data_IF_681605788461
#
_entry.id   IF_681605788461
#
_cell.length_a   1.000
_cell.length_b   1.000
_cell.length_c   1.000
_cell.angle_alpha   90.00
_cell.angle_beta   90.00
_cell.angle_gamma   90.00
#
_symmetry.space_group_name_H-M   'P 1'
#
loop_
_entity.id
_entity.type
_entity.pdbx_description
1 polymer ?
#
# COMPACT_ATOMS: atom_id res chain seq x y z
N UNK A 1 21.68 -34.58 5.16
CA UNK A 1 22.91 -33.46 5.17
C UNK A 1 22.65 -33.32 6.61
N UNK A 2 23.30 -33.13 7.57
CA UNK A 2 23.49 -32.03 8.86
C UNK A 2 23.64 -31.17 8.46
N UNK A 3 22.86 -29.73 8.35
CA UNK A 3 23.57 -28.96 8.34
C UNK A 3 24.55 -28.32 9.57
N UNK A 4 25.42 -27.66 9.12
CA UNK A 4 26.15 -27.06 10.26
C UNK A 4 25.79 -26.20 11.35
N UNK A 5 25.82 -26.65 12.96
CA UNK A 5 25.01 -25.73 13.62
C UNK A 5 25.13 -24.17 14.17
N UNK A 6 26.92 -24.30 13.90
CA UNK A 6 27.17 -22.74 13.83
C UNK A 6 27.22 -21.62 12.63
N UNK A 7 26.30 -22.25 10.97
CA UNK A 7 25.71 -22.02 9.98
C UNK A 7 24.64 -21.26 10.41
N UNK A 8 24.09 -21.89 10.90
CA UNK A 8 22.54 -21.88 11.30
C UNK A 8 22.32 -20.63 12.41
N UNK A 9 22.81 -20.89 13.06
CA UNK A 9 22.96 -19.79 14.68
C UNK A 9 23.49 -18.53 13.48
N UNK A 10 24.26 -18.71 13.23
CA UNK A 10 25.16 -16.90 12.49
C UNK A 10 23.53 -16.00 11.58
N UNK A 11 23.22 -17.12 10.83
CA UNK A 11 22.13 -16.96 9.90
C UNK A 11 20.89 -16.50 11.03
N UNK A 12 20.68 -16.84 11.91
CA UNK A 12 19.35 -16.46 12.65
C UNK A 12 19.96 -15.10 13.12
N UNK A 13 21.15 -14.65 13.66
CA UNK A 13 21.49 -13.53 14.30
C UNK A 13 21.65 -12.56 13.57
N UNK A 14 22.05 -12.83 12.14
CA UNK A 14 21.78 -11.39 10.93
C UNK A 14 20.12 -11.29 10.53
N UNK A 15 19.20 -12.76 10.48
CA UNK A 15 17.83 -12.13 10.05
C UNK A 15 17.54 -11.43 11.28
N UNK A 16 17.67 -11.81 12.17
CA UNK A 16 16.89 -11.13 13.80
C UNK A 16 17.48 -9.73 13.94
N UNK A 17 18.90 -8.99 13.66
CA UNK A 17 19.41 -8.06 12.96
C UNK A 17 18.95 -7.08 12.17
N UNK A 18 18.93 -8.08 10.82
CA UNK A 18 18.08 -7.22 9.79
C UNK A 18 16.89 -6.62 10.07
N UNK A 19 15.60 -7.57 10.31
CA UNK A 19 14.77 -7.39 11.19
C UNK A 19 14.16 -6.37 12.16
N UNK A 20 15.16 -5.77 13.38
CA UNK A 20 15.57 -5.14 14.04
C UNK A 20 15.50 -3.76 13.71
N UNK A 21 16.73 -3.80 12.45
CA UNK A 21 16.96 -2.46 11.76
C UNK A 21 15.74 -2.22 11.10
N UNK A 22 14.96 -2.90 10.30
CA UNK A 22 14.07 -2.46 9.37
C UNK A 22 13.13 -2.23 10.32
N UNK A 23 12.71 -2.95 11.04
CA UNK A 23 11.86 -2.10 12.18
C UNK A 23 11.84 -0.79 12.55
N UNK A 24 12.88 -0.27 12.68
CA UNK A 24 13.72 0.89 13.59
C UNK A 24 13.71 1.98 12.28
N UNK A 25 13.96 1.94 11.26
CA UNK A 25 13.85 2.06 9.61
C UNK A 25 12.05 2.65 9.73
N UNK A 26 11.44 1.84 9.79
CA UNK A 26 9.87 2.02 9.38
C UNK A 26 9.31 2.71 10.48
N UNK A 27 9.51 2.66 11.52
CA UNK A 27 9.27 2.97 12.88
C UNK A 27 9.36 4.98 12.83
N UNK A 28 10.40 5.46 11.81
CA UNK A 28 11.12 6.79 11.27
C UNK A 28 10.48 6.88 10.59
N UNK A 29 9.65 6.09 8.89
CA UNK A 29 9.39 6.33 8.37
C UNK A 29 7.88 6.65 8.99
N UNK A 30 7.20 5.92 9.51
CA UNK A 30 5.98 6.32 9.83
C UNK A 30 5.78 8.02 10.06
N UNK A 31 6.18 8.56 10.67
CA UNK A 31 6.11 10.01 10.77
C UNK A 31 6.64 11.15 9.95
N UNK A 32 8.18 10.36 9.47
CA UNK A 32 8.18 10.88 7.99
C UNK A 32 7.06 11.04 7.36
N UNK A 33 6.00 9.80 6.91
CA UNK A 33 5.59 9.85 5.98
C UNK A 33 3.85 10.64 6.19
N UNK A 34 4.07 11.13 7.25
CA UNK A 34 2.68 12.20 7.86
C UNK A 34 3.01 13.47 7.30
N UNK A 35 4.17 13.92 6.92
CA UNK A 35 4.71 14.75 6.61
C UNK A 35 4.93 15.16 5.20
N UNK A 36 5.64 14.17 4.39
CA UNK A 36 5.32 13.76 2.81
C UNK A 36 4.22 14.64 2.30
N UNK A 37 4.28 14.65 1.25
CA UNK A 37 3.14 14.83 0.05
C UNK A 37 3.41 14.09 -0.91
N UNK A 38 2.23 13.35 -1.34
CA UNK A 38 2.43 12.29 -2.78
C UNK A 38 2.00 12.96 -3.60
N UNK A 39 1.33 14.53 -3.87
CA UNK A 39 1.04 14.96 -5.32
C UNK A 39 0.61 16.73 -4.61
N UNK A 40 1.05 17.67 -5.45
CA UNK A 40 0.45 18.76 -5.78
C UNK A 40 0.22 18.88 -7.16
N UNK A 41 -1.30 19.25 -7.28
CA UNK A 41 -2.24 19.54 -8.06
C UNK A 41 -1.79 21.30 -8.27
N UNK A 42 -0.97 21.66 -9.47
CA UNK A 42 -1.01 23.01 -10.09
C UNK A 42 -1.97 23.02 -10.84
N UNK A 43 -3.11 24.46 -10.63
CA UNK A 43 -4.35 24.45 -11.45
C UNK A 43 -3.91 25.56 -11.92
N UNK A 44 -2.54 26.37 -12.18
CA UNK A 44 -1.86 26.98 -13.49
C UNK A 44 -1.88 26.32 -14.74
N UNK A 45 -0.91 25.05 -14.71
CA UNK A 45 -0.33 24.29 -15.63
C UNK A 45 -1.69 23.13 -16.04
N UNK A 46 -2.61 22.97 -15.06
CA UNK A 46 -3.30 22.10 -14.91
C UNK A 46 -2.56 20.01 -14.92
N UNK A 47 -1.36 20.38 -14.47
CA UNK A 47 -0.64 18.92 -14.15
C UNK A 47 -0.26 18.79 -12.79
N UNK A 48 -0.39 17.34 -12.47
CA UNK A 48 0.03 16.89 -11.59
C UNK A 48 1.33 16.54 -11.45
N UNK A 49 2.17 17.22 -10.27
CA UNK A 49 3.37 16.55 -10.20
C UNK A 49 3.59 16.01 -8.37
N UNK A 50 4.02 14.90 -8.45
CA UNK A 50 4.50 13.91 -7.92
C UNK A 50 5.83 14.44 -6.97
N UNK A 51 5.76 15.05 -6.28
CA UNK A 51 6.98 15.80 -5.42
C UNK A 51 7.70 14.82 -4.70
N UNK A 52 7.25 13.68 -4.15
CA UNK A 52 8.00 12.83 -3.18
C UNK A 52 7.64 11.42 -3.36
N UNK A 53 7.90 10.69 -5.03
CA UNK A 53 8.01 9.38 -5.40
C UNK A 53 8.91 9.09 -5.91
N UNK A 54 9.45 7.59 -5.86
CA UNK A 54 11.06 6.56 -6.65
C UNK A 54 10.11 6.18 -7.42
N UNK A 55 10.49 6.66 -8.59
CA UNK A 55 10.00 6.09 -9.79
C UNK A 55 10.60 4.03 -10.24
N UNK A 56 9.19 3.59 -10.01
CA UNK A 56 10.31 1.66 -10.02
C UNK A 56 10.18 1.56 -11.92
N UNK A 57 9.30 2.33 -12.48
CA UNK A 57 8.95 2.23 -14.23
C UNK A 57 8.91 3.68 -14.79
N UNK A 58 8.63 3.80 -15.85
CA UNK A 58 7.86 4.96 -16.69
C UNK A 58 6.43 5.06 -16.60
N UNK A 59 5.88 3.85 -15.61
CA UNK A 59 4.42 4.23 -15.10
C UNK A 59 4.15 3.62 -14.04
N UNK A 60 4.96 3.55 -13.26
CA UNK A 60 5.17 2.66 -12.03
C UNK A 60 5.85 3.29 -10.83
N UNK A 61 4.73 4.23 -9.89
CA UNK A 61 5.83 4.84 -8.92
C UNK A 61 5.53 4.60 -7.40
N UNK A 62 6.80 4.69 -6.55
CA UNK A 62 6.64 4.03 -5.06
C UNK A 62 6.94 5.37 -4.36
N UNK A 63 5.93 5.63 -3.34
CA UNK A 63 5.95 7.07 -1.98
C UNK A 63 5.30 6.85 -0.96
N UNK A 64 5.95 7.22 -0.14
CA UNK A 64 5.72 7.20 1.65
C UNK A 64 4.78 8.65 1.82
N UNK A 65 3.52 7.92 2.08
CA UNK A 65 2.57 9.48 3.01
C UNK A 65 1.68 8.67 3.63
N UNK A 66 1.26 9.92 4.46
CA UNK A 66 -0.03 9.08 5.19
C UNK A 66 0.02 7.53 5.79
N UNK A 67 0.96 7.72 6.74
CA UNK A 67 1.63 6.03 7.27
C UNK A 67 1.79 4.77 6.25
N UNK A 68 1.47 5.41 5.57
CA UNK A 68 1.59 4.40 4.15
C UNK A 68 2.74 4.24 2.93
N UNK A 69 2.78 2.65 2.35
CA UNK A 69 3.73 2.83 1.74
C UNK A 69 2.68 2.95 0.04
N UNK A 70 3.06 3.87 -0.95
CA UNK A 70 1.69 3.95 -1.92
C UNK A 70 2.46 3.07 -3.30
N UNK A 71 2.09 2.24 -4.02
CA UNK A 71 2.03 2.44 -5.20
C UNK A 71 0.92 2.54 -6.21
N UNK A 72 1.32 3.19 -7.62
CA UNK A 72 0.40 3.76 -8.07
C UNK A 72 0.96 4.20 -9.55
N UNK A 73 0.17 4.09 -10.47
CA UNK A 73 0.34 4.41 -11.94
C UNK A 73 0.19 5.91 -12.13
N UNK A 74 1.10 6.72 -13.39
CA UNK A 74 1.23 8.08 -13.34
C UNK A 74 0.34 8.71 -14.57
N UNK A 75 -0.78 7.67 -15.27
CA UNK A 75 -1.09 7.77 -16.17
C UNK A 75 -2.85 8.93 -16.16
N UNK A 76 -2.98 9.41 -15.09
CA UNK A 76 -3.72 10.19 -14.48
C UNK A 76 -3.92 10.46 -13.20
N UNK A 77 -4.09 12.12 -12.56
CA UNK A 77 -3.86 13.26 -11.76
C UNK A 77 -4.57 12.02 -9.99
N UNK A 78 -3.67 11.42 -9.78
CA UNK A 78 -4.33 10.68 -8.77
C UNK A 78 -4.28 12.35 -7.18
N UNK A 79 -5.19 12.63 -6.83
CA UNK A 79 -5.11 13.22 -6.17
C UNK A 79 -5.63 13.13 -4.56
N UNK A 80 -4.34 12.11 -3.96
CA UNK A 80 -4.64 11.52 -2.58
C UNK A 80 -6.30 10.78 -1.86
N UNK A 81 -6.65 10.30 -3.17
CA UNK A 81 -7.94 9.86 -2.47
C UNK A 81 -9.11 10.15 -3.56
N UNK A 82 -9.17 11.29 -4.09
CA UNK A 82 -10.11 12.09 -4.34
C UNK A 82 -9.44 12.01 -6.48
N UNK A 83 -10.37 10.96 -6.99
CA UNK A 83 -10.38 11.72 -8.36
C UNK A 83 -11.82 12.16 -8.90
N UNK A 84 -11.86 13.40 -9.43
CA UNK A 84 -13.14 13.84 -9.61
C UNK A 84 -13.20 13.59 -10.88
N UNK A 85 -14.46 12.20 -11.65
CA UNK A 85 -14.27 11.78 -12.63
C UNK A 85 -15.93 12.47 -13.43
N UNK A 86 -16.04 12.66 -12.87
CA UNK A 86 -17.73 13.70 -13.45
C UNK A 86 -17.28 14.53 -14.63
N UNK A 87 -18.21 14.07 -15.96
CA UNK A 87 -18.07 15.04 -17.14
C UNK A 87 -19.22 15.88 -16.72
N UNK A 88 -19.70 16.80 -17.16
CA UNK A 88 -20.70 17.76 -17.59
C UNK A 88 -21.96 17.10 -17.77
N UNK A 89 -22.92 16.91 -16.94
CA UNK A 89 -23.94 16.51 -17.37
C UNK A 89 -24.01 14.56 -16.88
N UNK A 90 -23.04 13.93 -16.08
CA UNK A 90 -23.30 12.50 -16.01
C UNK A 90 -23.63 12.56 -14.99
N UNK A 91 -24.16 11.48 -14.43
CA UNK A 91 -24.73 11.18 -12.99
C UNK A 91 -24.08 10.03 -12.34
N UNK A 92 -23.90 9.87 -10.79
CA UNK A 92 -23.12 9.15 -9.87
C UNK A 92 -24.29 8.10 -9.90
N UNK A 93 -23.79 6.75 -9.93
CA UNK A 93 -24.53 5.40 -9.30
C UNK A 93 -23.37 4.79 -8.30
N UNK A 94 -23.41 4.60 -7.05
CA UNK A 94 -22.76 4.13 -5.83
C UNK A 94 -22.98 3.51 -5.45
N UNK A 95 -22.34 1.81 -6.15
CA UNK A 95 -22.80 0.86 -5.31
C UNK A 95 -22.01 -0.08 -4.06
N UNK A 96 -21.92 -0.31 -2.93
CA UNK A 96 -20.84 -0.38 -1.95
C UNK A 96 -21.69 -1.46 -0.93
N UNK A 97 -20.31 -2.25 0.09
CA UNK A 97 -20.84 -2.66 0.87
C UNK A 97 -20.05 -1.93 1.85
N UNK A 98 -20.57 -1.58 2.99
CA UNK A 98 -19.72 -0.72 3.96
C UNK A 98 -19.73 -1.65 5.58
N UNK A 99 -18.85 -2.03 6.62
CA UNK A 99 -18.82 -2.36 7.97
C UNK A 99 -18.22 -1.59 8.53
N UNK A 100 -18.33 0.14 9.32
CA UNK A 100 -17.99 1.15 9.48
C UNK A 100 -17.22 1.59 8.54
N UNK A 101 -15.43 2.29 9.08
CA UNK A 101 -14.75 2.94 7.73
C UNK A 101 -14.32 1.62 6.95
N UNK A 102 -14.94 0.51 6.46
CA UNK A 102 -13.81 -0.11 5.87
C UNK A 102 -15.42 -0.58 4.80
N UNK A 103 -14.81 -1.03 3.48
CA UNK A 103 -15.66 -1.95 2.49
C UNK A 103 -15.21 -1.84 1.15
N UNK A 104 -16.11 -2.33 0.30
CA UNK A 104 -15.60 -2.30 -0.95
C UNK A 104 -16.98 -1.74 -1.83
N UNK A 105 -16.37 -0.46 -2.54
CA UNK A 105 -17.31 0.37 -3.46
C UNK A 105 -16.95 0.11 -4.66
N UNK A 106 -17.83 0.37 -5.72
CA UNK A 106 -17.90 1.00 -7.19
C UNK A 106 -18.78 2.07 -7.59
N UNK A 107 -18.00 3.18 -7.94
CA UNK A 107 -18.86 4.20 -8.56
C UNK A 107 -18.87 4.03 -10.35
N UNK A 108 -20.23 4.05 -10.41
CA UNK A 108 -20.26 4.15 -12.18
C UNK A 108 -20.40 5.48 -12.11
N UNK A 109 -20.09 6.15 -13.22
CA UNK A 109 -20.08 7.57 -14.01
C UNK A 109 -21.34 7.19 -15.07
N UNK A 110 -22.65 7.44 -14.74
CA UNK A 110 -23.35 7.17 -16.03
C UNK A 110 -23.67 9.09 -17.06
N UNK A 111 -23.21 8.70 -18.24
CA UNK A 111 -23.50 9.49 -19.18
C UNK A 111 -24.75 10.17 -20.07
N UNK A 112 -24.79 10.89 -20.59
CA UNK A 112 -26.40 11.46 -21.13
C UNK A 112 -26.88 10.50 -21.98
N UNK A 113 -26.30 9.46 -22.33
CA UNK A 113 -26.92 8.34 -23.39
C UNK A 113 -27.26 6.81 -22.41
N UNK A 114 -26.54 7.08 -21.37
CA UNK A 114 -27.17 5.85 -20.09
C UNK A 114 -25.96 5.14 -20.39
N UNK A 115 -24.59 5.05 -21.52
CA UNK A 115 -23.68 4.31 -21.17
C UNK A 115 -22.68 4.69 -19.65
N UNK A 116 -21.78 3.70 -19.33
CA UNK A 116 -21.07 3.90 -18.16
C UNK A 116 -20.11 4.70 -18.64
N UNK A 117 -19.43 5.74 -18.48
CA UNK A 117 -18.54 6.35 -18.83
C UNK A 117 -17.42 5.79 -18.46
N UNK A 118 -17.10 5.95 -17.26
CA UNK A 118 -16.33 6.11 -16.15
C UNK A 118 -16.51 4.80 -15.00
N UNK A 119 -15.45 3.99 -14.25
CA UNK A 119 -16.00 2.88 -12.90
C UNK A 119 -14.72 3.17 -12.44
N UNK A 120 -15.04 3.45 -11.32
CA UNK A 120 -14.14 3.69 -9.68
C UNK A 120 -14.82 2.39 -9.12
N UNK A 121 -13.76 1.62 -8.75
CA UNK A 121 -13.57 0.65 -7.86
C UNK A 121 -12.63 0.47 -6.74
N UNK A 122 -13.06 0.47 -5.51
CA UNK A 122 -12.08 0.14 -4.46
C UNK A 122 -12.32 -0.73 -3.64
N UNK A 123 -11.39 -0.61 -2.82
CA UNK A 123 -11.45 -1.53 -1.23
C UNK A 123 -10.86 -0.69 -0.22
N UNK A 124 -11.43 -0.91 1.08
CA UNK A 124 -10.65 -0.27 2.41
C UNK A 124 -10.61 -0.62 3.24
N UNK A 125 -9.81 -1.63 3.63
CA UNK A 125 -9.35 -2.66 4.70
C UNK A 125 -8.72 -1.91 5.94
N UNK A 126 -8.50 -2.62 6.93
CA UNK A 126 -7.49 -2.03 7.97
C UNK A 126 -6.48 -2.02 7.64
N UNK A 127 -5.50 -0.80 7.52
CA UNK A 127 -4.19 -0.65 6.63
C UNK A 127 -3.93 -1.73 5.45
N UNK A 128 -5.01 -1.50 4.42
CA UNK A 128 -4.64 -1.67 3.52
C UNK A 128 -6.00 -0.99 2.22
N UNK A 129 -5.48 -0.06 1.15
CA UNK A 129 -6.37 0.98 0.58
C UNK A 129 -5.95 0.23 -0.39
N UNK A 130 -7.31 0.06 -1.81
CA UNK A 130 -7.33 0.03 -3.47
C UNK A 130 -8.15 0.75 -4.11
N UNK A 131 -7.84 1.20 -4.95
CA UNK A 131 -8.52 2.01 -5.96
C UNK A 131 -8.33 1.43 -7.19
N UNK A 132 -9.13 1.62 -8.27
CA UNK A 132 -8.83 0.82 -9.87
C UNK A 132 -9.65 1.86 -10.15
N UNK A 133 -9.21 2.70 -11.56
CA UNK A 133 -10.03 3.33 -12.38
C UNK A 133 -10.03 2.96 -13.78
N UNK A 134 -11.37 2.53 -14.05
CA UNK A 134 -11.39 2.32 -15.73
C UNK A 134 -11.84 3.55 -16.61
N UNK A 135 -11.21 4.46 -17.13
CA UNK A 135 -11.67 5.87 -17.50
C UNK A 135 -11.98 5.35 -19.17
N UNK A 136 -12.89 5.74 -19.71
CA UNK A 136 -13.60 5.14 -20.99
C UNK A 136 -12.57 5.94 -22.46
N UNK A 137 -11.67 7.06 -22.02
CA UNK A 137 -10.76 8.08 -22.59
C UNK A 137 -9.74 7.48 -22.18
N UNK A 138 -8.82 6.55 -21.39
CA UNK A 138 -8.17 6.09 -21.25
C UNK A 138 -7.97 4.67 -21.33
N UNK A 139 -6.83 4.44 -22.28
CA UNK A 139 -5.91 3.06 -22.69
C UNK A 139 -6.16 2.43 -21.68
N UNK A 140 -5.48 2.88 -20.57
CA UNK A 140 -4.45 2.19 -19.90
C UNK A 140 -5.62 2.01 -18.48
N UNK A 141 -5.40 0.78 -17.22
CA UNK A 141 -6.22 0.60 -16.38
C UNK A 141 -5.40 1.76 -15.03
N UNK A 142 -5.98 2.47 -14.65
CA UNK A 142 -4.88 3.16 -13.57
C UNK A 142 -5.99 2.64 -11.83
N UNK A 143 -4.28 2.44 -11.00
CA UNK A 143 -4.77 1.77 -10.09
C UNK A 143 -4.16 2.27 -8.96
N UNK A 144 -4.13 2.24 -7.58
CA UNK A 144 -3.76 2.59 -6.65
C UNK A 144 -3.67 1.62 -4.99
N UNK A 145 -2.79 1.60 -5.11
CA UNK A 145 -2.52 0.33 -3.54
C UNK A 145 -1.43 0.90 -2.43
N UNK A 146 -1.81 1.47 -1.35
CA UNK A 146 -1.51 1.96 -0.22
C UNK A 146 -1.32 0.46 1.09
N UNK A 147 -0.48 0.19 1.56
CA UNK A 147 0.02 -0.68 2.56
C UNK A 147 0.25 0.39 3.77
N UNK A 148 -0.57 -0.15 4.94
CA UNK A 148 0.26 0.96 6.28
C UNK A 148 1.18 0.34 6.89
N UNK A 149 2.02 1.10 7.10
CA UNK A 149 3.43 0.87 7.96
C UNK A 149 3.34 -0.18 8.98
N UNK A 150 2.43 -0.18 9.20
CA UNK A 150 2.01 -0.75 10.67
C UNK A 150 1.93 -2.31 10.52
N UNK A 151 2.15 -3.24 9.56
CA UNK A 151 1.69 -3.86 8.67
C UNK A 151 3.53 -4.71 8.83
N UNK A 152 3.80 -3.70 7.79
CA UNK A 152 5.73 -4.49 7.91
C UNK A 152 6.41 -4.28 9.22
N UNK A 153 5.93 -3.08 10.00
CA UNK A 153 6.32 -3.33 11.13
C UNK A 153 6.04 -4.41 12.25
N UNK A 154 4.81 -4.48 12.27
CA UNK A 154 4.21 -5.74 13.29
C UNK A 154 5.00 -7.24 12.74
N UNK A 155 4.99 -7.21 11.71
CA UNK A 155 5.50 -8.56 11.30
C UNK A 155 7.20 -8.96 11.22
N UNK A 156 7.94 -7.60 10.97
CA UNK A 156 9.06 -7.59 11.20
C UNK A 156 9.68 -7.47 12.64
N UNK A 157 8.84 -6.93 13.58
CA UNK A 157 8.88 -7.54 15.31
C UNK A 157 8.21 -8.60 15.68
N UNK A 158 6.88 -9.42 15.32
CA UNK A 158 6.67 -10.73 15.64
C UNK A 158 7.20 -11.88 15.10
N UNK A 159 7.74 -11.51 13.73
CA UNK A 159 8.41 -12.91 13.28
C UNK A 159 9.39 -13.48 13.84
N UNK A 160 10.42 -12.56 14.11
CA UNK A 160 11.75 -12.82 15.05
C UNK A 160 11.32 -13.54 16.54
N UNK A 161 10.59 -12.71 17.06
CA UNK A 161 9.87 -13.30 18.14
C UNK A 161 9.25 -14.92 17.80
N UNK A 162 8.66 -14.90 17.68
CA UNK A 162 7.83 -16.13 17.37
C UNK A 162 9.33 -17.46 17.23
N UNK A 163 9.96 -17.10 16.13
CA UNK A 163 10.79 -17.66 15.80
C UNK A 163 11.67 -17.85 17.08
N UNK A 164 12.28 -17.19 17.54
CA UNK A 164 13.19 -17.35 18.39
C UNK A 164 12.13 -18.44 19.79
N UNK A 165 11.26 -17.85 20.11
CA UNK A 165 10.15 -19.05 20.84
C UNK A 165 10.40 -20.38 20.87
N UNK A 166 10.04 -20.84 19.43
CA UNK A 166 9.49 -22.12 18.48
C UNK A 166 11.39 -23.09 19.12
N UNK A 167 12.11 -21.90 18.76
CA UNK A 167 13.78 -22.69 18.64
C UNK A 167 14.15 -22.68 20.39
N UNK A 168 13.63 -21.96 21.19
CA UNK A 168 14.20 -22.21 22.69
C UNK A 168 13.00 -23.74 22.84
N UNK A 169 12.03 -23.84 22.41
CA UNK A 169 11.15 -24.62 22.91
C UNK A 169 12.21 -26.10 22.63
N UNK A 170 12.34 -26.30 21.33
CA UNK A 170 12.59 -27.12 20.75
C UNK A 170 14.33 -27.72 21.53
N UNK A 171 14.66 -26.46 21.83
CA UNK A 171 16.02 -26.94 22.31
C UNK A 171 15.90 -27.76 23.82
N UNK A 172 14.81 -26.93 24.23
CA UNK A 172 14.56 -27.61 25.81
C UNK A 172 13.94 -28.91 25.46
N UNK A 173 13.06 -29.02 25.16
CA UNK A 173 12.73 -30.31 24.70
C UNK A 173 13.71 -31.68 24.37
N UNK A 174 14.87 -31.37 24.08
CA UNK A 174 15.96 -32.52 23.67
C UNK A 174 17.00 -32.23 24.41
N UNK A 175 16.73 -30.81 25.91
CA UNK A 175 17.49 -31.28 26.66
C UNK A 175 17.09 -32.33 27.78
N UNK A 176 15.84 -32.29 28.04
CA UNK A 176 15.05 -33.23 29.10
C UNK A 176 14.17 -33.98 28.43
N UNK A 177 14.10 -34.73 27.22
CA UNK A 177 13.61 -35.14 26.86
C UNK A 177 14.51 -36.79 25.98
#
# INVERSE_FOLDING_TARGET
MKSNPLIVRRLYTIATVTSGVMSCVLLILMPVSYHLNLSAFDTASGSLSAHDSIALSSRFHLGFFDGGVWFFSHDVPYMGSIMWIGGPGSHEVSKGWYRGGYGFDQTSFIGKEGDAVDIKTGCDLPGVYFRHFQLHRYVGPTWTLMLSLWYPISLLAVLPALWMFRHRHLLLRKRFG
#
